data_IF_413690946929
#
_entry.id   IF_413690946929
#
_cell.length_a   1.000
_cell.length_b   1.000
_cell.length_c   1.000
_cell.angle_alpha   90.00
_cell.angle_beta   90.00
_cell.angle_gamma   90.00
#
_symmetry.space_group_name_H-M   'P 1'
#
loop_
_entity.id
_entity.type
_entity.pdbx_description
1 polymer ?
#
# COMPACT_ATOMS: atom_id res chain seq x y z
N UNK A 1 10.45 -11.14 -22.95
CA UNK A 1 10.21 -11.77 -21.89
C UNK A 1 11.16 -12.85 -21.74
N UNK A 2 10.88 -14.18 -22.07
CA UNK A 2 11.50 -15.56 -21.81
C UNK A 2 12.83 -14.79 -21.58
N UNK A 3 13.47 -14.01 -22.11
CA UNK A 3 15.00 -13.83 -21.97
C UNK A 3 15.10 -13.19 -20.60
N UNK A 4 14.27 -11.65 -19.89
CA UNK A 4 13.92 -11.81 -18.41
C UNK A 4 14.28 -12.38 -17.87
N UNK A 5 13.15 -13.58 -18.31
CA UNK A 5 13.03 -14.73 -17.19
C UNK A 5 14.47 -15.57 -16.93
N UNK A 6 14.95 -16.13 -17.91
CA UNK A 6 15.99 -17.02 -18.14
C UNK A 6 17.11 -16.46 -17.43
N UNK A 7 17.13 -14.68 -17.71
CA UNK A 7 18.85 -13.98 -17.17
C UNK A 7 18.19 -13.89 -15.43
N UNK A 8 16.97 -13.30 -14.79
CA UNK A 8 17.12 -13.70 -13.74
C UNK A 8 17.01 -15.30 -13.15
N UNK A 9 16.51 -15.67 -13.75
CA UNK A 9 17.12 -17.47 -13.12
C UNK A 9 18.73 -17.32 -12.61
N UNK A 10 19.53 -17.36 -13.83
CA UNK A 10 20.67 -17.40 -13.99
C UNK A 10 21.37 -16.13 -12.85
N UNK A 11 20.90 -15.30 -12.68
CA UNK A 11 21.27 -14.17 -11.65
C UNK A 11 20.22 -13.26 -11.21
N UNK A 12 19.73 -13.95 -10.30
CA UNK A 12 18.90 -13.23 -9.29
C UNK A 12 19.21 -12.10 -8.96
N UNK A 13 20.51 -11.87 -8.49
CA UNK A 13 20.81 -10.79 -7.65
C UNK A 13 20.98 -9.65 -8.47
N UNK A 14 21.09 -9.88 -9.67
CA UNK A 14 21.17 -8.70 -10.61
C UNK A 14 19.77 -8.08 -10.61
N UNK A 15 20.12 -6.64 -10.37
CA UNK A 15 19.73 -5.54 -10.28
C UNK A 15 18.62 -5.10 -11.31
N UNK A 16 18.96 -5.70 -12.31
CA UNK A 16 18.53 -5.13 -13.53
C UNK A 16 17.55 -6.19 -13.98
N UNK A 17 16.92 -7.37 -14.00
CA UNK A 17 15.92 -8.06 -14.28
C UNK A 17 14.82 -8.08 -12.75
N UNK A 18 15.13 -7.86 -11.68
CA UNK A 18 13.99 -7.90 -11.35
C UNK A 18 13.22 -6.66 -11.28
N UNK A 19 13.32 -5.62 -11.57
CA UNK A 19 12.29 -4.41 -11.35
C UNK A 19 12.27 -4.53 -12.22
N UNK A 20 12.51 -5.15 -14.31
CA UNK A 20 11.66 -5.15 -15.01
C UNK A 20 10.48 -6.15 -15.37
N UNK A 21 11.29 -7.33 -14.64
CA UNK A 21 9.90 -8.28 -14.35
C UNK A 21 8.62 -8.27 -13.76
N UNK A 22 8.63 -7.10 -12.50
CA UNK A 22 8.00 -6.26 -11.85
C UNK A 22 6.99 -5.74 -12.16
N UNK A 23 7.66 -4.80 -13.00
CA UNK A 23 7.12 -3.65 -14.04
C UNK A 23 5.78 -4.16 -15.02
N UNK A 24 6.77 -5.70 -16.01
CA UNK A 24 5.89 -6.34 -17.02
C UNK A 24 4.59 -6.51 -16.77
N UNK A 25 4.94 -7.95 -15.28
CA UNK A 25 3.63 -8.74 -14.93
C UNK A 25 2.60 -8.17 -14.07
N UNK A 26 3.27 -6.59 -13.60
CA UNK A 26 2.34 -5.67 -12.86
C UNK A 26 1.31 -5.24 -14.01
N UNK A 27 1.83 -4.71 -15.47
CA UNK A 27 1.34 -3.82 -16.15
C UNK A 27 0.15 -4.37 -16.87
N UNK A 28 0.22 -5.89 -17.20
CA UNK A 28 -0.22 -7.08 -17.39
C UNK A 28 -1.36 -7.35 -16.39
N UNK A 29 -1.38 -7.19 -15.06
CA UNK A 29 -1.82 -7.29 -14.06
C UNK A 29 -1.66 -9.02 -13.87
N UNK A 30 -0.91 -9.44 -14.26
CA UNK A 30 -0.30 -10.62 -13.57
C UNK A 30 0.62 -10.77 -12.82
N UNK A 31 -0.09 -10.28 -11.28
CA UNK A 31 0.20 -10.43 -9.96
C UNK A 31 0.97 -11.40 -9.46
N UNK A 32 0.39 -12.63 -9.74
CA UNK A 32 0.07 -14.35 -9.69
C UNK A 32 1.98 -14.17 -9.79
N UNK A 33 2.62 -14.47 -11.03
CA UNK A 33 3.46 -13.85 -11.55
C UNK A 33 4.90 -13.56 -11.06
N UNK A 34 4.21 -11.86 -11.00
CA UNK A 34 4.53 -10.86 -9.98
C UNK A 34 5.18 -11.50 -8.74
N UNK A 35 4.39 -12.50 -7.89
CA UNK A 35 4.85 -13.14 -6.67
C UNK A 35 5.59 -14.04 -6.64
N UNK A 36 5.88 -14.77 -7.92
CA UNK A 36 6.61 -15.60 -8.42
C UNK A 36 8.15 -15.38 -8.21
N UNK A 37 8.23 -13.90 -9.17
CA UNK A 37 9.38 -13.06 -9.02
C UNK A 37 10.05 -12.71 -7.53
N UNK A 38 9.04 -12.27 -6.84
CA UNK A 38 9.35 -11.87 -5.68
C UNK A 38 9.95 -13.05 -4.45
N UNK A 39 9.01 -14.21 -5.01
CA UNK A 39 9.22 -15.17 -3.57
C UNK A 39 10.60 -15.80 -4.12
N UNK A 40 11.14 -16.15 -5.55
CA UNK A 40 12.53 -16.35 -5.74
C UNK A 40 13.42 -15.65 -5.51
N UNK A 41 13.16 -14.32 -5.53
CA UNK A 41 14.45 -13.10 -5.52
C UNK A 41 14.69 -13.19 -3.71
N UNK A 42 13.55 -13.40 -2.81
CA UNK A 42 13.33 -13.47 -1.14
C UNK A 42 14.42 -15.18 -0.81
N UNK A 43 14.47 -15.90 -1.86
CA UNK A 43 15.21 -16.75 -1.71
C UNK A 43 16.53 -16.71 -1.47
N UNK A 44 17.18 -15.61 -2.24
CA UNK A 44 18.53 -15.30 -2.47
C UNK A 44 18.79 -14.16 -1.38
N UNK A 45 17.96 -13.39 -1.25
CA UNK A 45 18.23 -12.03 0.00
C UNK A 45 16.72 -11.91 0.88
N UNK A 46 16.56 -12.71 1.71
CA UNK A 46 14.85 -13.07 2.71
C UNK A 46 14.66 -11.59 3.48
N UNK A 47 16.12 -10.66 3.60
CA UNK A 47 15.95 -9.44 4.32
C UNK A 47 15.78 -8.34 3.47
N UNK A 48 16.05 -8.68 1.82
CA UNK A 48 16.18 -7.29 1.02
C UNK A 48 14.73 -6.62 1.37
N UNK A 49 15.13 -5.16 1.27
CA UNK A 49 14.06 -4.41 1.83
C UNK A 49 13.29 -4.28 0.74
N UNK A 50 14.00 -4.08 -0.88
CA UNK A 50 13.21 -3.68 -2.04
C UNK A 50 12.56 -4.83 -2.29
N UNK A 51 12.79 -6.36 -1.70
CA UNK A 51 11.87 -7.13 -2.53
C UNK A 51 10.62 -7.67 -1.27
N UNK A 52 10.70 -6.80 -0.04
CA UNK A 52 10.11 -7.21 0.90
C UNK A 52 8.68 -6.39 0.71
N UNK A 53 9.18 -4.91 0.16
CA UNK A 53 8.49 -3.75 -0.44
C UNK A 53 7.89 -4.19 -1.61
N UNK A 54 8.42 -4.65 -2.29
CA UNK A 54 7.61 -5.66 -3.64
C UNK A 54 6.73 -6.32 -3.08
N UNK A 55 6.90 -7.28 -2.32
CA UNK A 55 5.95 -8.25 -1.78
C UNK A 55 4.50 -7.44 -1.15
N UNK A 56 4.96 -6.33 -0.41
CA UNK A 56 3.57 -5.58 0.34
C UNK A 56 2.72 -5.39 -0.81
N UNK A 57 3.19 -4.33 -1.76
CA UNK A 57 2.67 -4.40 -2.71
C UNK A 57 1.95 -4.88 -3.16
N UNK A 58 2.16 -6.03 -4.02
CA UNK A 58 1.38 -6.69 -4.49
C UNK A 58 0.87 -7.53 -4.15
N UNK A 59 1.07 -7.93 -2.82
CA UNK A 59 -0.42 -8.13 -2.02
C UNK A 59 -1.30 -7.28 -1.64
N UNK A 60 -1.02 -5.92 -1.66
CA UNK A 60 -1.92 -5.13 -2.07
C UNK A 60 -2.83 -4.74 -2.81
N UNK A 61 -2.55 -5.01 -3.87
CA UNK A 61 -2.87 -5.02 -5.42
C UNK A 61 -3.91 -6.14 -5.53
N UNK A 62 -3.11 -6.98 -4.86
CA UNK A 62 -4.35 -8.17 -4.82
C UNK A 62 -5.27 -8.48 -3.91
N UNK A 63 -5.83 -7.29 -2.79
CA UNK A 63 -6.65 -7.24 -2.08
C UNK A 63 -6.12 -7.97 -0.52
N UNK A 64 -4.70 -8.73 -0.68
CA UNK A 64 -4.74 -9.64 0.39
C UNK A 64 -3.94 -8.15 1.73
N UNK A 65 -4.83 -7.57 2.67
CA UNK A 65 -4.46 -6.73 2.70
C UNK A 65 -3.89 -6.75 4.12
N UNK A 66 -4.05 -8.31 4.86
CA UNK A 66 -3.75 -8.41 6.09
C UNK A 66 -2.06 -9.12 6.01
N UNK A 67 -1.83 -9.65 4.63
CA UNK A 67 -0.30 -9.86 4.40
C UNK A 67 0.41 -8.95 3.98
N UNK A 68 -0.46 -8.33 3.16
CA UNK A 68 0.76 -6.73 3.24
C UNK A 68 0.98 -5.72 4.36
N UNK A 69 0.21 -5.64 5.35
CA UNK A 69 0.13 -4.97 6.69
C UNK A 69 1.45 -5.75 7.09
N UNK A 70 1.12 -7.02 7.21
CA UNK A 70 2.35 -7.74 8.37
C UNK A 70 3.75 -7.41 7.64
N UNK A 71 4.13 -7.44 6.29
CA UNK A 71 5.20 -7.46 5.92
C UNK A 71 5.32 -5.69 5.71
N UNK A 72 4.57 -4.71 5.77
CA UNK A 72 4.87 -3.50 5.69
C UNK A 72 5.58 -2.98 7.24
N UNK A 73 4.62 -3.52 8.41
CA UNK A 73 4.75 -3.09 9.89
C UNK A 73 6.68 -3.17 10.07
N UNK A 74 7.12 -4.98 9.53
CA UNK A 74 8.05 -5.20 9.58
C UNK A 74 8.92 -4.43 8.91
N UNK A 75 9.08 -3.62 8.08
CA UNK A 75 9.71 -3.49 7.24
C UNK A 75 9.77 -1.79 8.02
N UNK A 76 8.54 -1.32 8.56
CA UNK A 76 8.85 0.10 8.92
C UNK A 76 9.47 -0.10 10.53
N UNK A 77 9.34 -1.45 11.46
CA UNK A 77 10.45 -1.57 12.66
C UNK A 77 11.73 -1.31 12.36
N UNK A 78 12.25 -1.70 11.41
CA UNK A 78 13.25 -1.70 10.35
C UNK A 78 13.72 0.09 10.00
N UNK A 79 12.74 0.41 9.49
CA UNK A 79 12.94 2.42 8.81
C UNK A 79 11.84 2.31 8.55
N UNK A 80 11.50 3.29 9.65
CA UNK A 80 10.12 4.20 9.36
C UNK A 80 9.91 5.48 8.38
N UNK A 81 11.14 5.69 7.92
CA UNK A 81 11.06 6.88 7.06
C UNK A 81 10.44 6.22 5.28
N UNK A 82 10.49 5.52 4.87
CA UNK A 82 10.14 5.14 3.24
C UNK A 82 8.88 5.33 3.28
N UNK A 83 8.41 6.70 2.43
CA UNK A 83 7.03 6.57 2.10
C UNK A 83 6.18 5.90 1.77
N UNK A 84 6.32 5.50 0.41
CA UNK A 84 5.93 3.78 0.23
C UNK A 84 5.30 2.64 1.21
N UNK A 85 6.49 2.56 1.85
CA UNK A 85 5.58 1.58 3.32
C UNK A 85 4.98 2.22 4.43
N UNK A 86 5.03 3.32 4.57
CA UNK A 86 3.98 3.76 4.96
C UNK A 86 2.55 4.12 4.55
N UNK A 87 2.91 4.59 2.99
CA UNK A 87 1.74 4.17 2.20
C UNK A 87 0.87 2.91 2.07
N UNK A 88 1.43 1.62 1.64
CA UNK A 88 1.16 0.38 1.90
C UNK A 88 0.50 -0.06 3.42
N UNK A 89 1.34 0.48 4.40
CA UNK A 89 0.62 -0.12 5.62
C UNK A 89 -0.83 0.51 5.78
N UNK A 90 -0.52 1.94 5.62
CA UNK A 90 -2.21 2.56 5.58
C UNK A 90 -3.35 2.63 5.07
N UNK A 91 -2.84 2.18 3.89
CA UNK A 91 -3.75 1.62 2.70
C UNK A 91 -4.45 0.31 3.21
N UNK A 92 -3.96 -0.40 3.68
CA UNK A 92 -3.94 -2.03 3.90
C UNK A 92 -4.44 -1.73 5.41
N UNK A 93 -4.69 -0.90 6.10
CA UNK A 93 -5.66 -0.76 7.60
C UNK A 93 -7.03 0.03 6.64
N UNK A 94 -6.64 1.64 5.82
CA UNK A 94 -8.02 1.50 5.17
C UNK A 94 -8.95 0.28 4.26
N UNK A 95 -7.97 -0.04 3.64
CA UNK A 95 -9.10 -1.31 2.58
C UNK A 95 -9.95 -2.22 3.65
N UNK A 96 -8.72 -2.51 4.83
CA UNK A 96 -9.67 -3.21 6.15
C UNK A 96 -10.86 -2.26 6.21
N UNK A 97 -10.61 -1.41 7.16
CA UNK A 97 -11.93 -0.91 7.04
C UNK A 97 -13.12 -0.40 6.40
N UNK A 98 -13.10 -0.37 4.93
CA UNK A 98 -13.67 0.03 3.79
C UNK A 98 -14.56 -1.13 3.58
N UNK A 99 -13.94 -2.64 3.59
CA UNK A 99 -14.19 -4.18 3.42
C UNK A 99 -15.17 -4.71 4.44
N UNK A 100 -14.84 -3.96 6.13
CA UNK A 100 -15.92 -4.24 6.73
C UNK A 100 -17.26 -3.60 7.02
N UNK A 101 -17.27 -2.16 6.25
CA UNK A 101 -18.41 -1.40 6.08
C UNK A 101 -19.07 -1.89 4.87
N UNK A 102 -18.80 -2.42 3.86
CA UNK A 102 -19.72 -3.04 2.73
C UNK A 102 -20.30 -4.32 3.03
N UNK A 103 -20.50 -4.42 4.34
CA UNK A 103 -21.55 -5.37 5.44
C UNK A 103 -22.95 -4.86 5.64
N UNK A 104 -23.79 -4.99 4.97
CA UNK A 104 -24.89 -3.92 5.57
C UNK A 104 -25.78 -4.25 6.71
N UNK A 105 -24.84 -5.01 7.58
CA UNK A 105 -25.36 -5.39 9.09
C UNK A 105 -24.64 -4.54 9.74
N UNK A 106 -24.90 -3.00 10.66
CA UNK A 106 -23.41 -2.69 11.00
C UNK A 106 -24.05 -2.63 12.72
N UNK A 107 -23.20 -3.96 12.81
CA UNK A 107 -23.45 -3.77 14.87
C UNK A 107 -22.51 -3.02 15.54
N UNK A 108 -23.07 -2.46 16.76
CA UNK A 108 -22.09 -1.59 17.20
C UNK A 108 -20.52 -1.81 17.29
N UNK A 109 -20.42 -3.11 17.56
CA UNK A 109 -19.06 -3.66 17.78
C UNK A 109 -18.23 -3.59 16.48
N UNK A 110 -19.03 -3.67 15.20
CA UNK A 110 -18.46 -3.82 13.75
C UNK A 110 -18.07 -2.28 13.60
N UNK A 111 -18.76 -1.51 14.15
CA UNK A 111 -18.42 0.15 13.69
C UNK A 111 -17.53 0.64 14.82
N UNK A 112 -17.37 0.10 16.03
CA UNK A 112 -16.15 0.77 16.36
C UNK A 112 -14.74 -0.71 15.82
N UNK A 113 -15.11 -1.60 15.33
CA UNK A 113 -13.82 -2.29 14.94
C UNK A 113 -13.49 -1.18 13.30
N UNK A 114 -14.63 -0.28 12.67
CA UNK A 114 -14.19 -0.22 11.70
C UNK A 114 -13.43 1.47 11.62
N UNK A 115 -13.74 1.85 13.03
CA UNK A 115 -13.71 3.59 13.60
C UNK A 115 -12.05 2.72 13.89
N UNK A 116 -11.72 1.56 14.78
CA UNK A 116 -10.28 1.18 14.86
C UNK A 116 -9.50 0.91 13.92
N UNK A 117 -10.08 0.32 12.63
CA UNK A 117 -8.75 0.25 11.95
C UNK A 117 -8.41 2.13 10.59
N UNK A 118 -10.01 2.91 10.65
CA UNK A 118 -9.19 4.13 10.53
C UNK A 118 -8.71 4.82 11.10
N UNK A 119 -8.39 4.99 12.34
CA UNK A 119 -7.48 5.45 13.74
C UNK A 119 -6.17 5.27 13.21
N UNK A 120 -5.97 3.26 12.90
CA UNK A 120 -4.70 2.91 12.87
C UNK A 120 -4.13 3.54 11.61
N UNK A 121 -4.65 3.51 10.45
CA UNK A 121 -4.46 3.63 9.05
C UNK A 121 -3.75 5.04 9.02
N UNK A 122 -4.64 6.30 10.52
CA UNK A 122 -4.39 7.66 9.55
C UNK A 122 -2.93 8.16 9.87
N UNK A 123 -2.23 7.59 10.82
CA UNK A 123 -0.95 8.05 10.99
C UNK A 123 0.39 8.05 9.99
N UNK A 124 0.04 6.88 9.36
CA UNK A 124 0.65 6.21 8.21
C UNK A 124 0.30 6.87 7.13
N UNK A 125 -0.83 7.12 6.50
CA UNK A 125 -1.08 8.07 5.80
C UNK A 125 -0.88 9.67 5.66
N UNK A 126 -1.52 10.26 7.16
CA UNK A 126 -0.53 11.43 7.37
C UNK A 126 0.79 11.59 6.96
N UNK A 127 2.05 10.43 7.91
CA UNK A 127 3.18 10.60 7.13
C UNK A 127 3.30 10.57 5.78
N UNK A 128 2.47 9.85 5.02
CA UNK A 128 2.96 9.55 3.35
C UNK A 128 2.69 11.17 3.13
N UNK A 129 1.29 11.79 3.35
CA UNK A 129 1.19 13.11 2.89
C UNK A 129 2.31 14.13 3.17
N UNK A 130 2.72 13.63 3.54
CA UNK A 130 4.29 14.65 4.82
C UNK A 130 4.79 14.34 3.65
N UNK A 131 5.47 13.29 3.44
CA UNK A 131 6.73 12.77 2.69
C UNK A 131 6.34 13.33 1.40
N UNK A 132 5.06 12.85 0.53
CA UNK A 132 4.83 13.02 -0.86
C UNK A 132 3.60 14.03 -0.77
N UNK A 133 3.98 15.49 -0.56
CA UNK A 133 2.92 15.88 -0.98
C UNK A 133 1.94 16.47 -2.56
N UNK A 134 3.05 15.90 -2.97
CA UNK A 134 2.45 16.13 -4.91
C UNK A 134 1.99 14.68 -5.02
N UNK A 135 2.02 13.64 -4.18
CA UNK A 135 0.96 12.82 -5.07
C UNK A 135 -0.50 12.61 -4.52
N UNK A 136 -1.06 13.34 -4.33
CA UNK A 136 -2.55 13.96 -3.99
C UNK A 136 -3.64 12.95 -4.73
N UNK A 137 -3.30 12.22 -5.97
CA UNK A 137 -4.22 11.20 -6.51
C UNK A 137 -3.53 9.92 -5.07
N UNK A 138 -3.21 9.60 -4.85
CA UNK A 138 -2.68 8.43 -3.52
C UNK A 138 -2.93 8.12 -2.45
N UNK A 139 -2.76 9.56 -1.91
CA UNK A 139 -3.25 9.71 -0.24
C UNK A 139 -4.85 10.80 -0.02
N UNK A 140 -5.07 11.65 -0.99
CA UNK A 140 -6.70 12.42 -0.77
C UNK A 140 -7.69 11.53 -0.56
N UNK A 141 -8.06 10.42 -1.47
CA UNK A 141 -9.49 10.01 -1.35
C UNK A 141 -9.10 9.10 -0.15
N UNK A 142 -8.41 8.39 0.41
CA UNK A 142 -8.27 7.89 1.68
C UNK A 142 -8.47 8.55 2.97
N UNK A 143 -7.20 10.05 3.19
CA UNK A 143 -7.30 10.49 4.27
C UNK A 143 -8.98 11.19 4.32
N UNK A 144 -9.50 11.97 3.08
CA UNK A 144 -10.99 12.59 3.06
C UNK A 144 -11.87 11.29 3.91
N UNK A 145 -11.86 9.95 3.32
CA UNK A 145 -12.58 9.47 4.19
C UNK A 145 -13.06 8.86 5.76
N UNK A 146 -11.11 8.99 5.83
CA UNK A 146 -10.74 8.74 7.53
C UNK A 146 -11.26 9.95 8.40
N UNK A 147 -10.83 11.12 7.99
CA UNK A 147 -11.54 12.03 8.44
C UNK A 147 -12.68 12.51 8.52
N UNK A 148 -13.27 12.55 7.54
CA UNK A 148 -15.09 11.88 7.92
C UNK A 148 -15.66 11.11 8.67
N UNK A 149 -15.12 10.18 8.84
CA UNK A 149 -15.30 8.93 9.79
C UNK A 149 -15.02 9.37 11.08
N UNK A 150 -13.29 9.93 11.39
CA UNK A 150 -13.17 10.19 12.94
C UNK A 150 -13.87 11.47 13.53
N UNK A 151 -14.79 12.14 12.52
CA UNK A 151 -14.89 13.69 12.75
C UNK A 151 -14.18 14.84 13.21
N UNK A 152 -12.66 14.51 11.89
CA UNK A 152 -11.80 15.77 12.34
C UNK A 152 -12.16 16.17 11.72
N UNK A 153 -12.82 17.76 11.93
CA UNK A 153 -13.15 18.92 11.60
C UNK A 153 -12.65 19.30 10.68
N UNK A 154 -11.60 20.14 11.15
CA UNK A 154 -10.38 20.96 10.86
C UNK A 154 -9.73 20.22 9.44
N UNK A 155 -8.96 18.96 9.43
CA UNK A 155 -8.34 18.45 8.43
C UNK A 155 -9.15 17.73 7.17
N UNK A 156 -10.37 17.57 7.69
CA UNK A 156 -11.69 17.31 6.78
C UNK A 156 -11.69 18.82 5.93
N UNK A 157 -12.22 20.27 6.37
CA UNK A 157 -12.38 21.27 5.44
C UNK A 157 -10.84 21.27 4.50
N UNK A 158 -9.56 21.00 4.98
CA UNK A 158 -8.52 21.48 3.98
C UNK A 158 -8.76 20.29 3.32
N UNK A 159 -8.97 19.16 3.59
CA UNK A 159 -8.72 17.72 1.94
C UNK A 159 -10.07 17.96 1.32
N UNK A 160 -11.37 18.32 1.81
CA UNK A 160 -12.47 18.82 0.66
C UNK A 160 -12.25 20.09 -0.05
N UNK A 161 -11.34 20.88 0.37
CA UNK A 161 -10.84 21.97 -0.59
C UNK A 161 -9.94 21.88 -1.57
N UNK A 162 -9.14 20.86 -0.65
CA UNK A 162 -8.38 20.22 -2.58
C UNK A 162 -8.98 19.12 -3.41
N UNK A 163 -9.85 17.98 -3.17
CA UNK A 163 -10.50 17.32 -4.00
C UNK A 163 -11.24 18.58 -4.97
N UNK A 164 -12.07 19.45 -3.87
CA UNK A 164 -12.83 20.16 -4.77
C UNK A 164 -12.02 21.40 -6.03
N UNK A 165 -10.60 21.30 -5.70
CA UNK A 165 -10.12 22.39 -7.12
C UNK A 165 -10.33 21.54 -8.03
N UNK A 166 -10.91 22.49 -9.82
CA UNK A 166 -10.63 21.60 -10.82
C UNK A 166 -9.58 21.64 -10.94
N UNK A 167 -8.82 20.08 -11.82
CA UNK A 167 -7.91 19.94 -12.04
C UNK A 167 -7.64 20.75 -13.31
N UNK A 168 -6.43 21.91 -12.40
CA UNK A 168 -6.32 22.66 -13.88
C UNK A 168 -5.13 22.01 -14.84
N UNK A 169 -5.31 22.26 -16.17
CA UNK A 169 -4.78 21.25 -17.22
C UNK A 169 -3.40 21.28 -16.96
#
# INVERSE_FOLDING_TARGET
MQTLKEGFEHAPKFPFFFPRLIEFYTSENRLDLAMDVVDEALKVDAESGLYLYTKSTILLNQGKNKESLEVSLKLLERNDSVAEVNYNAGLAYFNRAVELDKNTQLSRKRHQEIMGYYQKALPYLEKYRNMEPKAQEKWALPLYTIYLNLNKGKEFDEIDKIMKRPLTP
#
